data_IF_669780625718
#
_entry.id   IF_669780625718
#
_cell.length_a   1.000
_cell.length_b   1.000
_cell.length_c   1.000
_cell.angle_alpha   90.00
_cell.angle_beta   90.00
_cell.angle_gamma   90.00
#
_symmetry.space_group_name_H-M   'P 1'
#
loop_
_entity.id
_entity.type
_entity.pdbx_description
1 polymer ?
#
# COMPACT_ATOMS: atom_id res chain seq x y z
N UNK A 1 5.98 3.79 15.65
CA UNK A 1 6.82 3.18 14.46
C UNK A 1 7.14 2.18 15.04
N UNK A 2 7.34 1.25 15.79
CA UNK A 2 8.16 -0.37 16.47
C UNK A 2 6.69 -0.72 17.28
N UNK A 3 5.34 0.31 17.98
CA UNK A 3 4.46 0.01 18.39
C UNK A 3 3.35 -0.46 17.26
N UNK A 4 3.28 -0.39 16.00
CA UNK A 4 3.09 -1.02 14.96
C UNK A 4 3.81 -1.89 14.65
N UNK A 5 4.63 -2.27 14.33
CA UNK A 5 5.70 -3.69 14.44
C UNK A 5 5.27 -4.43 15.19
N UNK A 6 5.03 -4.34 16.50
CA UNK A 6 4.71 -5.07 17.05
C UNK A 6 3.87 -5.41 17.20
N UNK A 7 2.17 -4.77 17.25
CA UNK A 7 0.60 -4.70 16.87
C UNK A 7 0.64 -5.70 15.42
N UNK A 8 1.63 -5.55 14.82
CA UNK A 8 1.57 -6.62 13.28
C UNK A 8 2.21 -7.73 13.47
N UNK A 9 3.46 -7.89 13.92
CA UNK A 9 3.61 -9.19 15.12
C UNK A 9 2.77 -10.12 16.11
N UNK A 10 1.98 -9.21 16.36
CA UNK A 10 0.98 -9.62 17.55
C UNK A 10 -0.08 -10.36 16.55
N UNK A 11 -0.66 -9.40 15.47
CA UNK A 11 -1.23 -9.57 14.68
C UNK A 11 -1.58 -11.01 14.10
N UNK A 12 -0.22 -11.37 13.15
CA UNK A 12 -0.09 -12.81 13.52
C UNK A 12 -0.19 -13.89 14.01
N UNK A 13 -0.06 -13.88 15.23
CA UNK A 13 -0.72 -14.87 16.57
C UNK A 13 -2.06 -15.04 16.43
N UNK A 14 -2.90 -13.30 16.31
CA UNK A 14 -4.28 -13.30 16.56
C UNK A 14 -5.01 -14.08 15.38
N UNK A 15 -4.77 -13.21 14.08
CA UNK A 15 -5.15 -13.75 12.76
C UNK A 15 -4.69 -15.83 12.62
N UNK A 16 -3.93 -16.14 12.69
CA UNK A 16 -3.39 -17.41 12.87
C UNK A 16 -4.42 -17.93 13.29
N UNK A 17 -4.97 -17.79 15.20
CA UNK A 17 -5.56 -18.23 15.77
C UNK A 17 -7.12 -18.43 15.62
N UNK A 18 -7.35 -17.15 14.71
CA UNK A 18 -9.03 -17.02 14.25
C UNK A 18 -9.21 -17.10 13.13
N UNK A 19 -8.05 -17.08 11.96
CA UNK A 19 -8.87 -17.23 10.75
C UNK A 19 -7.62 -18.42 10.09
N UNK A 20 -6.76 -19.18 10.56
CA UNK A 20 -5.91 -19.50 10.14
C UNK A 20 -4.35 -19.79 9.43
N UNK A 21 -4.55 -20.26 8.51
CA UNK A 21 -3.51 -20.21 7.40
C UNK A 21 -3.92 -18.76 6.64
N UNK A 22 -4.98 -18.29 6.41
CA UNK A 22 -5.22 -17.06 5.58
C UNK A 22 -4.98 -15.84 6.41
N UNK A 23 -5.42 -16.02 7.79
CA UNK A 23 -4.96 -14.75 8.91
C UNK A 23 -3.63 -14.84 8.83
N UNK A 24 -2.72 -16.05 9.08
CA UNK A 24 -1.19 -16.59 9.20
C UNK A 24 -0.62 -15.29 8.41
N UNK A 25 -0.96 -15.67 6.66
CA UNK A 25 -0.34 -15.15 5.39
C UNK A 25 -0.55 -13.54 5.11
N UNK A 26 -1.53 -13.15 5.52
CA UNK A 26 -2.18 -11.42 5.31
C UNK A 26 -1.44 -11.22 6.66
N UNK A 27 -1.36 -11.47 8.18
CA UNK A 27 -0.54 -10.64 8.77
C UNK A 27 1.25 -10.91 9.12
N UNK A 28 1.67 -12.00 8.43
CA UNK A 28 3.08 -11.91 7.74
C UNK A 28 3.74 -10.93 6.84
N UNK A 29 2.16 -10.92 5.41
CA UNK A 29 2.78 -9.67 4.50
C UNK A 29 2.42 -8.42 5.06
N UNK A 30 1.59 -8.63 6.52
CA UNK A 30 1.57 -7.01 7.04
C UNK A 30 3.02 -6.73 7.53
N UNK A 31 3.32 -7.81 8.32
CA UNK A 31 4.52 -7.83 9.62
C UNK A 31 5.82 -7.41 8.35
N UNK A 32 6.10 -8.13 7.48
CA UNK A 32 7.15 -7.97 6.44
C UNK A 32 7.25 -6.39 5.75
N UNK A 33 5.93 -6.00 5.28
CA UNK A 33 5.91 -4.99 4.58
C UNK A 33 6.05 -3.69 5.37
N UNK A 34 5.62 -4.04 6.81
CA UNK A 34 6.11 -2.84 7.66
C UNK A 34 7.94 -2.80 8.16
N UNK A 35 8.24 -3.54 7.52
CA UNK A 35 9.93 -3.47 7.74
C UNK A 35 10.36 -2.63 6.50
N UNK A 36 9.99 -2.56 5.42
CA UNK A 36 10.03 -1.85 4.70
C UNK A 36 10.51 -0.57 4.78
N UNK A 37 9.37 0.62 5.08
CA UNK A 37 9.55 1.66 5.61
C UNK A 37 11.32 2.29 6.27
N UNK A 38 11.54 1.36 7.34
CA UNK A 38 12.15 1.29 7.93
C UNK A 38 13.80 1.01 7.50
N UNK A 39 13.84 0.09 6.29
CA UNK A 39 14.76 -0.97 6.07
C UNK A 39 15.30 0.59 5.13
N UNK A 40 14.30 1.03 4.63
CA UNK A 40 14.62 2.30 3.62
C UNK A 40 14.92 3.42 4.34
N UNK A 41 14.94 3.83 5.93
CA UNK A 41 15.08 5.47 6.77
C UNK A 41 14.05 6.22 6.27
N UNK A 42 12.84 5.87 5.72
CA UNK A 42 11.82 7.05 5.44
C UNK A 42 11.22 7.84 6.47
N UNK A 43 10.79 8.89 6.17
CA UNK A 43 10.86 10.10 7.10
C UNK A 43 9.25 9.54 8.17
N UNK A 44 9.22 9.94 9.42
CA UNK A 44 8.60 9.01 10.48
C UNK A 44 7.06 9.43 10.09
N UNK A 45 6.31 10.47 9.40
CA UNK A 45 4.83 10.81 8.76
C UNK A 45 4.82 9.50 8.05
N UNK A 46 5.99 9.23 6.90
CA UNK A 46 5.31 8.47 6.33
C UNK A 46 5.82 7.01 6.53
N UNK A 47 6.03 6.57 7.33
CA UNK A 47 6.27 5.30 7.72
C UNK A 47 5.26 5.02 8.67
N UNK A 48 4.06 5.92 9.06
CA UNK A 48 3.44 5.73 10.11
C UNK A 48 2.32 5.81 9.41
N UNK A 49 1.91 6.70 8.60
CA UNK A 49 0.78 6.51 7.75
C UNK A 49 0.61 5.55 7.04
N UNK A 50 1.71 4.71 6.37
CA UNK A 50 1.71 3.17 5.81
C UNK A 50 1.57 2.07 6.68
N UNK A 51 2.48 1.62 7.65
CA UNK A 51 2.51 0.87 9.03
C UNK A 51 0.66 0.77 9.50
N UNK A 52 0.18 1.95 9.39
CA UNK A 52 -0.80 1.84 10.03
C UNK A 52 -2.46 1.74 9.38
N UNK A 53 -2.05 2.04 7.99
CA UNK A 53 -2.94 1.98 7.23
C UNK A 53 -2.67 0.29 6.29
N UNK A 54 -1.77 -0.26 6.24
CA UNK A 54 -1.78 -1.52 5.66
C UNK A 54 -2.49 -2.53 7.16
N UNK A 55 -2.18 -2.20 8.30
CA UNK A 55 -2.55 -2.52 9.47
C UNK A 55 -4.13 -2.75 10.12
N UNK A 56 -4.66 -1.43 9.61
CA UNK A 56 -5.87 -1.24 9.76
C UNK A 56 -6.81 -2.14 8.38
N UNK A 57 -6.01 -2.45 7.30
CA UNK A 57 -6.80 -2.74 6.27
C UNK A 57 -6.80 -4.25 6.33
N UNK A 58 -5.84 -4.57 6.77
CA UNK A 58 -6.11 -6.23 7.11
C UNK A 58 -6.65 -6.57 7.91
N UNK A 59 -6.80 -5.34 9.12
CA UNK A 59 -7.92 -6.25 9.77
C UNK A 59 -9.49 -5.83 9.78
N UNK A 60 -9.61 -4.81 8.70
CA UNK A 60 -10.61 -4.64 8.11
C UNK A 60 -11.32 -6.15 7.41
N UNK A 61 -9.87 -6.30 6.40
CA UNK A 61 -10.44 -7.16 5.42
C UNK A 61 -10.87 -8.17 5.90
N UNK A 62 -9.92 -8.55 7.41
CA UNK A 62 -10.45 -9.74 8.14
C UNK A 62 -11.53 -10.05 9.24
N UNK A 63 -12.04 -9.10 9.45
CA UNK A 63 -13.46 -8.98 10.54
C UNK A 63 -14.75 -7.96 9.08
N UNK A 64 -14.37 -8.45 8.14
CA UNK A 64 -15.41 -8.15 7.37
C UNK A 64 -16.02 -7.10 7.46
N UNK A 65 -15.24 -5.68 7.88
CA UNK A 65 -15.50 -4.31 7.37
C UNK A 65 -16.19 -3.48 6.45
N UNK A 66 -15.39 -4.07 5.53
CA UNK A 66 -15.57 -3.60 4.11
C UNK A 66 -16.68 -4.08 3.84
N UNK A 67 -17.35 -5.23 4.45
CA UNK A 67 -18.59 -5.52 3.68
C UNK A 67 -19.79 -5.20 4.76
N UNK A 68 -19.42 -4.36 5.89
CA UNK A 68 -20.51 -3.24 6.78
C UNK A 68 -20.64 -1.94 6.55
N UNK A 69 -19.07 -1.56 6.03
CA UNK A 69 -19.03 -0.21 5.69
C UNK A 69 -18.17 0.16 3.73
N UNK A 70 -19.26 -0.23 3.25
CA UNK A 70 -18.94 0.11 2.06
C UNK A 70 -17.57 0.42 1.29
N UNK A 71 -18.04 2.28 1.67
CA UNK A 71 -16.67 2.92 1.09
C UNK A 71 -15.25 2.71 1.72
N UNK A 72 -15.32 2.12 2.60
CA UNK A 72 -13.98 2.18 3.51
C UNK A 72 -13.27 1.48 2.74
N UNK A 73 -13.75 0.30 2.13
CA UNK A 73 -12.64 -0.20 1.20
C UNK A 73 -11.86 0.79 0.12
N UNK A 74 -12.53 1.20 -0.46
CA UNK A 74 -12.08 2.25 -2.08
C UNK A 74 -11.41 3.31 -0.95
N UNK A 75 -11.69 4.21 0.20
CA UNK A 75 -11.45 4.78 0.83
C UNK A 75 -9.80 4.57 1.33
N UNK A 76 -9.72 2.88 1.62
CA UNK A 76 -8.20 2.40 1.80
C UNK A 76 -7.23 1.89 0.82
N UNK A 77 -8.04 1.41 0.12
CA UNK A 77 -7.62 1.29 -1.52
C UNK A 77 -6.55 1.96 -2.11
N UNK A 78 -7.40 3.75 -1.94
CA UNK A 78 -6.88 4.54 -2.72
C UNK A 78 -5.53 5.56 -1.49
N UNK A 79 -5.61 5.15 -0.37
CA UNK A 79 -4.53 5.90 0.98
C UNK A 79 -3.23 4.78 0.23
N UNK A 80 -4.41 3.32 1.10
CA UNK A 80 -2.86 2.15 0.80
C UNK A 80 -1.44 2.62 -0.59
N UNK A 81 -2.59 2.44 -1.75
CA UNK A 81 -1.71 2.86 -3.06
C UNK A 81 -0.83 3.76 -3.52
N UNK A 82 -2.00 4.92 -2.27
CA UNK A 82 -0.34 6.50 -2.73
C UNK A 82 0.24 5.94 -1.92
N UNK A 83 0.92 5.33 -0.64
CA UNK A 83 1.28 5.11 0.21
C UNK A 83 2.62 4.05 0.18
N UNK A 84 2.09 3.34 -0.95
CA UNK A 84 2.58 1.69 -1.14
C UNK A 84 3.81 2.62 -2.57
N UNK A 85 2.66 3.38 -3.11
CA UNK A 85 3.89 4.15 -4.57
C UNK A 85 5.17 4.78 -3.99
N UNK A 86 4.34 5.43 -3.34
CA UNK A 86 5.65 6.64 -2.37
C UNK A 86 6.73 5.69 -1.77
N UNK A 87 6.36 4.48 -0.59
CA UNK A 87 7.51 3.96 -0.74
C UNK A 87 7.98 2.94 -1.27
N UNK A 88 7.39 2.17 -2.26
CA UNK A 88 7.85 1.90 -3.88
C UNK A 88 9.17 2.24 -4.65
N UNK A 89 8.78 3.90 -4.69
CA UNK A 89 9.41 4.60 -4.99
C UNK A 89 10.79 5.17 -4.87
N UNK A 90 10.49 4.99 -3.27
CA UNK A 90 11.79 5.47 -2.07
C UNK A 90 12.53 4.29 -2.44
N UNK A 91 12.09 3.05 -2.18
CA UNK A 91 13.00 2.12 -2.59
C UNK A 91 13.19 1.47 -4.48
N UNK A 92 12.78 2.03 -5.17
CA UNK A 92 13.69 2.19 -6.74
C UNK A 92 14.77 3.21 -6.59
N UNK A 93 14.79 3.80 -6.04
CA UNK A 93 15.66 5.59 -5.87
C UNK A 93 16.97 4.80 -5.09
N UNK A 94 16.58 3.76 -3.85
CA UNK A 94 17.66 3.65 -3.38
C UNK A 94 18.69 2.74 -3.77
N UNK A 95 17.99 1.83 -4.90
CA UNK A 95 18.32 0.84 -6.39
C UNK A 95 19.06 1.81 -7.33
N UNK A 96 19.54 3.06 -6.73
CA UNK A 96 19.68 3.58 -8.11
C UNK A 96 19.11 3.58 -9.43
N UNK A 97 18.11 3.42 -9.92
CA UNK A 97 17.49 3.36 -10.69
C UNK A 97 16.78 4.42 -11.30
N UNK A 98 16.75 5.62 -10.71
CA UNK A 98 16.31 7.16 -11.29
C UNK A 98 17.48 8.11 -11.35
N UNK A 99 17.67 8.98 -12.35
CA UNK A 99 18.63 9.71 -12.41
C UNK A 99 18.64 11.29 -11.74
N UNK A 100 19.35 11.80 -11.14
CA UNK A 100 18.98 13.02 -10.43
C UNK A 100 18.39 14.07 -11.18
N UNK A 101 18.53 14.46 -12.70
CA UNK A 101 17.38 15.39 -12.72
C UNK A 101 16.00 14.84 -13.30
N UNK A 102 15.34 14.18 -12.75
CA UNK A 102 13.78 13.87 -12.96
C UNK A 102 13.07 15.05 -12.77
N UNK A 103 12.44 15.05 -13.30
CA UNK A 103 11.36 16.62 -13.45
C UNK A 103 10.19 16.37 -12.76
N UNK A 104 9.81 17.02 -11.77
CA UNK A 104 8.40 16.91 -10.86
C UNK A 104 7.25 15.88 -11.70
N UNK A 105 7.29 16.46 -12.93
CA UNK A 105 6.38 15.67 -13.76
C UNK A 105 6.75 14.19 -13.73
N UNK A 106 8.08 13.66 -13.94
CA UNK A 106 8.61 13.02 -14.10
C UNK A 106 8.36 11.60 -13.24
N UNK A 107 8.74 12.34 -11.76
CA UNK A 107 8.51 11.38 -10.79
C UNK A 107 6.91 11.35 -10.66
N UNK A 108 6.01 12.27 -11.00
CA UNK A 108 4.74 12.03 -10.60
C UNK A 108 4.23 10.86 -11.60
N UNK A 109 4.71 11.18 -12.66
CA UNK A 109 4.52 9.73 -13.93
C UNK A 109 4.47 8.41 -13.05
N UNK A 110 6.01 8.46 -12.79
CA UNK A 110 6.46 7.33 -12.60
C UNK A 110 6.26 6.14 -11.17
N UNK A 111 5.87 7.32 -10.10
CA UNK A 111 5.74 7.15 -8.85
C UNK A 111 4.01 6.78 -9.12
N UNK A 112 3.23 6.84 -9.94
CA UNK A 112 1.72 6.79 -10.07
C UNK A 112 1.92 5.53 -10.78
N UNK A 113 2.45 5.39 -12.11
CA UNK A 113 2.43 3.96 -12.68
C UNK A 113 2.88 2.79 -12.09
N UNK A 114 3.88 3.16 -11.16
CA UNK A 114 4.55 2.19 -10.14
C UNK A 114 3.63 1.73 -8.76
N UNK A 115 3.10 2.69 -8.45
CA UNK A 115 1.94 2.15 -7.27
C UNK A 115 0.36 1.75 -7.93
N UNK A 116 0.06 1.92 -9.28
CA UNK A 116 -0.99 1.57 -10.11
C UNK A 116 -0.45 0.21 -10.23
N UNK A 117 0.33 -0.13 -10.51
CA UNK A 117 1.04 -1.67 -10.94
C UNK A 117 1.31 -2.43 -9.99
N UNK A 118 1.57 -1.84 -8.75
CA UNK A 118 1.36 -2.71 -7.23
C UNK A 118 -0.17 -2.76 -6.84
N UNK A 119 -1.22 -1.79 -7.37
CA UNK A 119 -2.73 -1.85 -6.61
C UNK A 119 -3.28 -3.40 -8.11
N UNK A 120 -2.65 -3.51 -9.01
CA UNK A 120 -2.77 -4.28 -10.52
C UNK A 120 -2.38 -5.82 -9.49
N UNK A 121 -1.18 -5.63 -9.07
CA UNK A 121 -1.08 -6.96 -8.87
C UNK A 121 -2.00 -7.10 -7.41
N UNK A 122 -1.85 -6.64 -6.86
CA UNK A 122 -2.70 -6.82 -5.34
C UNK A 122 -3.87 -7.23 -5.79
N UNK A 123 -5.25 -6.60 -6.63
CA UNK A 123 -6.18 -6.99 -7.31
C UNK A 123 -6.07 -8.82 -7.52
N UNK A 124 -5.14 -8.92 -8.58
CA UNK A 124 -4.41 -10.07 -9.27
C UNK A 124 -4.58 -11.42 -7.80
N UNK A 125 -3.55 -10.75 -7.14
CA UNK A 125 -3.71 -11.41 -5.88
C UNK A 125 -4.74 -12.05 -5.27
N UNK A 126 -5.57 -11.15 -4.82
CA UNK A 126 -7.08 -11.31 -4.40
C UNK A 126 -8.07 -12.29 -5.21
N UNK A 127 -7.71 -12.37 -6.23
CA UNK A 127 -8.83 -13.04 -7.70
C UNK A 127 -7.69 -13.99 -6.91
N UNK A 128 -6.70 -14.84 -7.04
CA UNK A 128 -5.69 -15.77 -6.94
C UNK A 128 -6.28 -16.27 -5.70
N UNK A 129 -6.26 -15.01 -4.25
CA UNK A 129 -6.74 -15.79 -3.08
C UNK A 129 -8.12 -16.44 -2.96
N UNK A 130 -8.87 -15.32 -3.51
CA UNK A 130 -10.26 -16.30 -3.98
C UNK A 130 -10.45 -17.78 -4.28
N UNK A 131 -9.88 -17.08 -5.72
CA UNK A 131 -10.12 -18.55 -6.69
C UNK A 131 -9.32 -20.28 -5.92
N UNK A 132 -8.03 -19.95 -5.43
CA UNK A 132 -7.27 -20.70 -4.75
C UNK A 132 -7.10 -21.92 -3.25
N UNK A 133 -7.63 -20.53 -2.52
CA UNK A 133 -7.37 -20.44 -1.39
C UNK A 133 -8.69 -20.33 -0.39
N UNK A 134 -9.36 -19.26 -0.27
CA UNK A 134 -10.73 -19.16 0.47
C UNK A 134 -11.63 -18.22 -0.44
N UNK A 135 -12.58 -18.77 -0.94
CA UNK A 135 -13.79 -18.06 -1.46
C UNK A 135 -14.50 -16.76 -0.61
N UNK A 136 -14.17 -16.43 0.55
CA UNK A 136 -14.48 -15.30 1.04
C UNK A 136 -13.86 -14.07 1.22
N UNK A 137 -12.52 -14.06 0.35
CA UNK A 137 -11.90 -13.28 -0.11
C UNK A 137 -12.64 -12.07 -0.99
N UNK A 138 -12.61 -11.09 -0.91
CA UNK A 138 -13.54 -10.30 -1.63
C UNK A 138 -12.64 -9.94 -2.81
N UNK A 139 -13.57 -10.47 -3.80
CA UNK A 139 -13.59 -10.15 -5.58
C UNK A 139 -14.85 -10.15 -5.88
N UNK A 140 -14.81 -9.11 -7.33
CA UNK A 140 -15.69 -8.36 -7.94
C UNK A 140 -15.64 -7.47 -9.14
N UNK A 141 -16.19 -7.77 -9.81
CA UNK A 141 -16.10 -6.70 -11.31
C UNK A 141 -16.04 -5.11 -10.85
N UNK A 142 -16.99 -4.48 -10.17
CA UNK A 142 -17.71 -3.49 -9.60
C UNK A 142 -16.59 -3.03 -8.80
N UNK A 143 -15.87 -4.10 -7.06
CA UNK A 143 -14.94 -4.51 -6.36
C UNK A 143 -13.45 -3.96 -6.94
N UNK A 144 -13.02 -4.44 -7.60
CA UNK A 144 -11.45 -4.60 -8.54
C UNK A 144 -11.55 -3.12 -9.21
N UNK A 145 -12.44 -3.02 -9.77
CA UNK A 145 -12.66 -1.95 -11.15
C UNK A 145 -12.99 -0.61 -9.96
N UNK A 146 -13.55 -0.29 -8.79
CA UNK A 146 -13.74 0.85 -8.05
C UNK A 146 -12.55 0.69 -7.19
N UNK A 147 -11.63 -0.32 -6.71
CA UNK A 147 -10.31 0.09 -6.03
C UNK A 147 -9.30 0.11 -6.71
N UNK A 148 -9.02 -0.61 -8.03
CA UNK A 148 -8.06 0.28 -9.03
C UNK A 148 -8.71 1.77 -9.31
N UNK A 149 -9.44 1.96 -9.76
CA UNK A 149 -10.29 3.73 -9.74
C UNK A 149 -9.78 4.64 -8.69
N UNK A 150 -9.97 4.06 -7.77
CA UNK A 150 -9.36 4.67 -6.15
C UNK A 150 -8.06 4.55 -5.91
N UNK A 151 -7.54 3.39 -6.16
CA UNK A 151 -6.19 3.38 -5.72
C UNK A 151 -4.99 4.32 -7.02
N UNK A 152 -5.54 4.40 -8.54
CA UNK A 152 -5.17 5.23 -9.05
C UNK A 152 -4.99 7.00 -8.91
N UNK A 153 -6.55 7.88 -8.08
CA UNK A 153 -6.46 8.66 -7.57
C UNK A 153 -5.42 8.53 -6.82
N UNK A 154 -5.65 8.19 -5.61
CA UNK A 154 -4.65 8.07 -4.23
C UNK A 154 -2.95 7.93 -4.90
N UNK A 155 -2.97 7.09 -5.94
CA UNK A 155 -1.91 6.73 -6.41
C UNK A 155 -1.17 8.38 -7.08
N UNK A 156 -1.99 9.31 -7.90
CA UNK A 156 -1.83 10.71 -8.29
C UNK A 156 -1.68 11.93 -7.36
N UNK A 157 -2.68 11.92 -6.54
CA UNK A 157 -2.37 12.76 -5.36
C UNK A 157 -1.24 12.53 -4.87
N UNK A 158 -1.12 10.94 -3.67
CA UNK A 158 0.27 10.74 -3.11
C UNK A 158 1.63 11.10 -4.11
N UNK A 159 1.74 11.34 -5.47
CA UNK A 159 2.78 11.32 -6.42
C UNK A 159 2.68 13.15 -5.97
N UNK A 160 1.72 13.96 -6.12
CA UNK A 160 1.54 15.38 -6.74
C UNK A 160 1.95 15.87 -5.36
N UNK A 161 1.50 15.47 -4.33
CA UNK A 161 1.93 16.06 -2.79
C UNK A 161 3.41 15.86 -2.36
N UNK A 162 4.03 14.89 -2.88
CA UNK A 162 5.22 14.40 -3.06
C UNK A 162 6.54 14.62 -3.83
N UNK A 163 5.75 15.63 -4.97
CA UNK A 163 6.42 16.05 -6.35
C UNK A 163 6.70 17.58 -5.54
N UNK A 164 5.51 18.16 -4.69
CA UNK A 164 5.17 19.39 -4.47
C UNK A 164 6.34 19.79 -3.44
N UNK A 165 6.61 18.81 -2.60
CA UNK A 165 7.38 19.19 -1.63
C UNK A 165 9.15 18.36 -1.45
N UNK A 166 9.58 18.61 -2.93
CA UNK A 166 10.86 18.23 -3.49
C UNK A 166 11.42 19.96 -3.91
N UNK A 167 12.65 19.84 -3.41
CA UNK A 167 13.07 20.49 -3.88
C UNK A 167 13.83 20.87 -5.43
N UNK A 168 13.46 22.17 -6.09
CA UNK A 168 13.80 22.63 -7.60
C UNK A 168 14.99 22.01 -7.92
N UNK A 169 15.01 21.03 -8.85
CA UNK A 169 17.06 21.21 -9.40
C UNK A 169 17.75 22.47 -9.78
N UNK A 170 18.52 22.68 -9.16
CA UNK A 170 19.35 23.55 -9.77
C UNK A 170 19.42 24.23 -10.98
N UNK A 171 18.80 24.69 -11.51
CA UNK A 171 19.40 25.14 -12.88
C UNK A 171 18.51 25.68 -14.14
N UNK A 172 17.04 25.68 -13.28
CA UNK A 172 15.68 25.50 -14.50
C UNK A 172 15.29 27.40 -14.50
N UNK A 173 15.69 28.62 -14.55
CA UNK A 173 16.48 29.51 -14.31
C UNK A 173 16.49 30.07 -15.75
#
# INVERSE_FOLDING_TARGET
MDLLRLAAALSVVLGTLGWGFIGFALFMLVLGGSMIPRALGTPAPLDLSYCATILVGAWAAMLDWYLAVSWLDVVVHAALTGLVGAIGYAALERLGLFGEDMTRLGFVVVSSTLATTLALLWEMGEWFGHTVLDDRIQVGYEDTLGDLGAGVVGAVVAAVLLALSRPEPEGSG
#
